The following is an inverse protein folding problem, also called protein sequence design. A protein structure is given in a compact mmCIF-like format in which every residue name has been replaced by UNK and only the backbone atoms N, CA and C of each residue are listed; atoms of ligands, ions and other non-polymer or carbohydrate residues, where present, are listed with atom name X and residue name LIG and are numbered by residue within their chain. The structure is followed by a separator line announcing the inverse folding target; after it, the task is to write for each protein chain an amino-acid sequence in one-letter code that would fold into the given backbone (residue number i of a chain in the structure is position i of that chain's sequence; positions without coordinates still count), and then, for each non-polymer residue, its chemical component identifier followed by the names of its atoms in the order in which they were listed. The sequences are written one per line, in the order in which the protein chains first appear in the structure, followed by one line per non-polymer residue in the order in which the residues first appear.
data_IF_080198124654
#
_entry.id   IF_080198124654
#
_cell.length_a   1.000
_cell.length_b   1.000
_cell.length_c   1.000
_cell.angle_alpha   90.00
_cell.angle_beta   90.00
_cell.angle_gamma   90.00
#
_symmetry.space_group_name_H-M   'P 1'
#
loop_
_entity.id
_entity.type
_entity.pdbx_description
1 polymer ?
#
# COMPACT_ATOMS: atom_id res chain seq x y z
N UNK A 1 11.64 17.48 -11.49
CA UNK A 1 12.88 18.23 -10.50
C UNK A 1 11.99 18.93 -9.26
N UNK A 2 10.80 19.49 -9.68
CA UNK A 2 10.48 20.95 -8.78
C UNK A 2 8.96 19.67 -7.51
N UNK A 3 8.97 18.48 -7.89
CA UNK A 3 7.94 17.76 -6.71
C UNK A 3 9.13 16.38 -6.05
N UNK A 4 8.22 16.32 -4.93
CA UNK A 4 9.05 15.39 -3.45
C UNK A 4 8.11 14.04 -3.75
N UNK A 5 8.84 12.89 -3.51
CA UNK A 5 8.75 11.87 -3.32
C UNK A 5 8.97 11.63 -1.37
N UNK A 6 8.34 11.30 -0.56
CA UNK A 6 8.48 11.07 0.67
C UNK A 6 8.40 9.27 0.96
N UNK A 7 9.11 8.65 0.90
CA UNK A 7 9.13 7.48 0.84
C UNK A 7 9.95 7.04 2.45
N UNK A 8 9.33 5.59 2.84
CA UNK A 8 8.95 5.16 4.39
C UNK A 8 10.17 4.00 4.06
N UNK A 9 11.49 3.95 5.21
CA UNK A 9 12.79 3.47 4.84
C UNK A 9 12.74 2.21 4.62
N UNK A 10 11.44 1.39 5.31
CA UNK A 10 11.78 -0.19 4.86
C UNK A 10 10.55 -0.10 3.97
N UNK A 11 10.06 0.66 3.21
CA UNK A 11 9.58 0.07 1.61
C UNK A 11 9.96 -0.93 1.06
N UNK A 12 9.00 -1.80 0.40
CA UNK A 12 9.02 -2.96 -0.63
C UNK A 12 10.62 -2.19 -1.75
N UNK A 13 11.00 -3.08 -2.39
CA UNK A 13 12.21 -2.66 -2.99
C UNK A 13 11.45 -2.38 -4.67
N UNK A 14 10.62 -3.09 -5.18
CA UNK A 14 10.05 -2.38 -6.05
C UNK A 14 9.58 -0.85 -6.24
N UNK A 15 9.00 -0.14 -4.63
CA UNK A 15 9.03 1.43 -4.82
C UNK A 15 10.25 1.69 -4.69
N UNK A 16 11.22 1.72 -3.69
CA UNK A 16 12.21 1.62 -3.29
C UNK A 16 13.14 1.90 -5.13
N UNK A 17 12.70 1.07 -6.29
CA UNK A 17 13.83 1.27 -7.53
C UNK A 17 12.64 2.26 -7.95
N UNK A 18 11.69 2.34 -7.85
CA UNK A 18 10.54 3.28 -8.52
C UNK A 18 10.94 4.74 -8.19
N UNK A 19 11.07 5.11 -6.98
CA UNK A 19 11.68 5.99 -6.78
C UNK A 19 13.05 6.58 -7.29
N UNK A 20 13.89 5.50 -7.16
CA UNK A 20 15.35 5.61 -7.61
C UNK A 20 14.88 5.86 -8.93
N UNK A 21 14.08 5.88 -9.77
CA UNK A 21 14.06 5.89 -11.43
C UNK A 21 13.24 7.36 -11.54
N UNK A 22 12.59 7.61 -10.81
CA UNK A 22 11.80 8.91 -10.51
C UNK A 22 12.57 10.67 -10.40
N UNK A 23 12.20 11.22 -11.11
CA UNK A 23 13.42 12.16 -11.68
C UNK A 23 12.95 13.58 -10.11
N UNK A 24 11.93 13.24 -9.32
CA UNK A 24 11.29 14.02 -7.77
C UNK A 24 12.40 14.02 -6.72
N UNK A 25 12.33 14.95 -6.21
CA UNK A 25 13.39 14.66 -5.52
C UNK A 25 12.63 13.79 -4.13
N UNK A 26 13.65 13.03 -3.29
CA UNK A 26 13.86 12.13 -2.50
C UNK A 26 13.84 12.46 -1.36
N UNK A 27 12.92 12.14 0.28
CA UNK A 27 13.27 12.62 1.23
C UNK A 27 12.48 11.06 1.74
N UNK A 28 13.27 10.36 2.64
CA UNK A 28 13.49 9.15 3.07
C UNK A 28 12.82 9.83 4.60
N UNK A 29 12.02 8.42 5.33
CA UNK A 29 11.88 8.43 6.71
C UNK A 29 11.87 7.37 7.75
N UNK A 30 12.07 7.42 8.89
CA UNK A 30 12.23 6.04 9.55
C UNK A 30 10.88 5.63 9.45
N UNK A 31 10.77 4.60 9.53
CA UNK A 31 9.79 3.48 9.44
C UNK A 31 8.41 3.85 10.53
N UNK A 32 7.89 4.16 10.27
CA UNK A 32 6.27 4.43 11.20
C UNK A 32 6.71 5.57 12.02
N UNK A 33 8.01 6.18 11.79
CA UNK A 33 8.12 7.64 12.65
C UNK A 33 7.54 8.41 12.08
N UNK A 34 6.45 8.93 12.43
CA UNK A 34 5.61 10.30 12.25
C UNK A 34 6.51 11.73 12.18
N UNK A 35 6.93 11.38 13.01
CA UNK A 35 8.10 13.15 13.53
C UNK A 35 9.33 13.08 12.61
N UNK A 36 9.43 12.05 11.91
CA UNK A 36 10.75 12.15 10.88
C UNK A 36 9.85 12.58 9.63
N UNK A 37 8.63 11.73 9.29
CA UNK A 37 8.08 12.39 8.25
C UNK A 37 7.34 13.57 8.02
N UNK A 38 6.94 14.05 9.67
CA UNK A 38 6.61 15.14 9.36
C UNK A 38 7.86 16.58 9.05
N UNK A 39 9.01 15.65 9.60
CA UNK A 39 10.63 16.89 9.39
C UNK A 39 10.27 16.96 7.94
N UNK A 40 10.61 15.47 7.17
CA UNK A 40 10.83 15.96 5.99
C UNK A 40 9.58 16.20 4.93
N UNK A 41 8.31 16.63 5.49
CA UNK A 41 7.53 17.30 5.12
C UNK A 41 7.81 18.73 4.75
N UNK A 42 7.96 19.67 6.13
CA UNK A 42 8.66 20.26 6.46
C UNK A 42 9.63 20.65 5.74
N UNK A 43 10.86 19.77 5.43
CA UNK A 43 11.99 20.29 4.51
C UNK A 43 11.31 19.95 2.88
N UNK A 44 10.34 19.13 2.60
CA UNK A 44 10.12 19.47 1.37
C UNK A 44 9.49 20.86 0.85
N UNK A 45 8.58 21.21 1.42
CA UNK A 45 7.74 22.50 1.91
C UNK A 45 8.81 23.74 1.59
N UNK A 46 10.43 23.94 2.54
CA UNK A 46 11.15 24.80 2.79
C UNK A 46 11.57 24.83 1.16
N UNK A 47 12.03 23.80 0.26
CA UNK A 47 12.69 23.58 -0.63
C UNK A 47 11.92 23.56 -1.99
N UNK A 48 10.71 24.41 -1.57
CA UNK A 48 9.73 24.72 -2.59
C UNK A 48 9.06 23.98 -3.42
N UNK A 49 9.09 22.69 -2.77
CA UNK A 49 8.31 21.57 -3.55
C UNK A 49 6.96 21.85 -4.10
N UNK A 50 6.79 21.58 -5.16
CA UNK A 50 5.24 21.57 -5.60
C UNK A 50 4.16 20.42 -5.28
N UNK A 51 4.68 19.67 -5.55
CA UNK A 51 3.69 18.00 -5.38
C UNK A 51 4.41 17.07 -4.41
N UNK A 52 4.04 16.88 -3.46
CA UNK A 52 4.68 15.59 -2.17
C UNK A 52 3.94 15.07 -2.14
N UNK A 53 4.10 12.80 -2.40
CA UNK A 53 3.53 12.45 -2.38
C UNK A 53 4.90 11.34 -1.27
N UNK A 54 3.82 10.84 -0.82
CA UNK A 54 4.10 10.23 0.29
C UNK A 54 3.46 8.63 -0.38
N UNK A 55 4.99 7.56 -0.04
CA UNK A 55 4.75 6.46 -0.51
C UNK A 55 5.35 5.80 0.84
N UNK A 56 3.90 4.45 0.82
CA UNK A 56 4.58 3.53 1.97
C UNK A 56 4.14 2.11 1.43
N UNK A 57 4.61 0.80 2.47
CA UNK A 57 3.55 -0.03 2.66
C UNK A 57 2.28 0.04 3.29
N UNK A 58 1.64 -0.76 2.98
CA UNK A 58 0.05 -1.11 4.41
C UNK A 58 0.79 -1.58 5.31
N UNK A 59 1.14 -3.72 4.66
CA UNK A 59 1.72 -4.04 5.33
C UNK A 59 3.36 -4.53 5.27
N UNK A 60 4.10 -4.14 5.93
CA UNK A 60 5.60 -4.14 5.97
C UNK A 60 6.05 -5.78 6.04
N UNK A 61 6.17 -6.28 4.90
CA UNK A 61 6.01 -8.13 4.74
C UNK A 61 7.54 -8.78 5.49
N UNK A 62 8.42 -7.69 5.71
CA UNK A 62 9.50 -8.90 6.59
C UNK A 62 9.30 -8.42 8.09
N UNK A 63 8.45 -7.61 8.25
CA UNK A 63 8.63 -7.19 10.27
C UNK A 63 7.22 -7.58 10.08
N UNK A 64 6.48 -7.57 9.79
CA UNK A 64 4.35 -7.40 9.90
C UNK A 64 3.83 -6.25 10.44
N UNK A 65 4.76 -5.43 10.18
CA UNK A 65 4.01 -3.51 10.99
C UNK A 65 3.13 -3.47 10.10
N UNK A 66 2.43 -3.10 10.47
CA UNK A 66 1.15 -1.91 9.67
C UNK A 66 1.23 -0.40 10.04
N UNK A 67 1.29 0.25 8.80
CA UNK A 67 1.66 1.65 8.83
C UNK A 67 0.49 2.61 9.44
N UNK A 68 0.99 3.41 10.37
CA UNK A 68 -0.03 4.40 10.73
C UNK A 68 -0.73 5.10 10.14
N UNK A 69 -2.13 5.19 8.81
CA UNK A 69 -2.17 5.41 7.66
C UNK A 69 -3.09 6.83 8.26
N UNK A 70 -3.90 6.30 9.15
CA UNK A 70 -4.43 7.49 10.11
C UNK A 70 -3.97 9.00 9.84
N UNK A 71 -2.43 8.36 10.87
CA UNK A 71 -1.67 9.46 10.71
C UNK A 71 -0.89 9.96 9.73
N UNK A 72 -0.52 9.25 8.96
CA UNK A 72 -0.06 9.32 7.56
C UNK A 72 -1.23 10.58 6.89
N UNK A 73 -2.22 10.05 6.76
CA UNK A 73 -3.28 11.09 6.12
C UNK A 73 -3.61 12.62 6.78
N UNK A 74 -3.41 12.40 8.48
CA UNK A 74 -3.39 13.74 8.65
C UNK A 74 -2.40 14.48 8.79
N UNK A 75 -0.85 14.52 8.62
CA UNK A 75 -0.01 14.71 8.04
C UNK A 75 -0.11 14.63 6.84
N UNK A 76 -0.25 14.12 5.49
CA UNK A 76 -0.61 14.58 4.07
C UNK A 76 -1.83 16.12 3.88
N UNK A 77 -3.17 15.57 4.47
CA UNK A 77 -3.99 16.61 4.83
C UNK A 77 -3.28 18.24 5.01
N UNK A 78 -2.11 18.22 6.32
CA UNK A 78 -1.55 19.20 6.81
C UNK A 78 -0.60 20.22 5.85
N UNK A 79 0.09 19.17 4.91
CA UNK A 79 0.87 19.38 4.17
C UNK A 79 0.97 19.35 2.66
N UNK A 80 -0.55 19.31 2.03
CA UNK A 80 -0.76 19.19 0.63
C UNK A 80 -0.27 17.92 0.31
N UNK A 81 -0.15 17.31 0.76
CA UNK A 81 0.05 15.67 0.07
C UNK A 81 -0.79 14.74 -0.38
N UNK A 82 0.19 13.92 -1.44
CA UNK A 82 -0.68 13.20 -1.69
C UNK A 82 -0.46 11.46 -0.88
N UNK A 83 -1.16 10.67 -0.89
CA UNK A 83 -0.61 9.38 -0.11
C UNK A 83 -1.17 8.60 -1.15
N UNK A 84 0.38 7.04 -1.52
CA UNK A 84 0.47 5.87 -2.00
C UNK A 84 0.50 5.27 -0.75
N UNK A 85 -0.40 3.70 -0.59
CA UNK A 85 -0.37 2.93 -0.40
C UNK A 85 0.35 1.67 -1.16
N UNK A 86 0.87 0.78 -0.84
CA UNK A 86 0.73 -0.83 -1.21
C UNK A 86 0.50 -1.66 -0.34
N UNK A 87 -0.89 -2.49 -1.11
CA UNK A 87 -1.63 -3.33 0.03
C UNK A 87 -1.60 -4.78 -0.45
N UNK A 88 -0.25 -5.02 -1.04
CA UNK A 88 0.09 -6.08 -1.46
C UNK A 88 0.08 -7.44 -0.21
N UNK A 89 -0.04 -7.03 0.64
CA UNK A 89 0.41 -8.02 1.99
C UNK A 89 -0.77 -7.44 3.04
N UNK A 90 -1.78 -6.70 2.55
CA UNK A 90 -3.40 -6.23 3.03
C UNK A 90 -4.67 -6.84 2.20
N UNK A 91 -4.22 -6.39 1.16
CA UNK A 91 -5.94 -6.68 0.12
C UNK A 91 -6.07 -7.91 0.62
N UNK A 92 -7.04 -8.48 0.25
CA UNK A 92 -8.14 -9.49 0.74
C UNK A 92 -8.22 -10.09 1.67
N UNK A 93 -7.56 -9.60 2.76
CA UNK A 93 -8.17 -9.96 4.15
C UNK A 93 -7.63 -9.69 5.90
N UNK A 94 -6.92 -8.30 4.99
CA UNK A 94 -7.21 -7.47 6.22
C UNK A 94 -7.78 -6.33 6.59
N UNK A 95 -8.56 -5.62 7.48
CA UNK A 95 -9.97 -4.82 7.22
C UNK A 95 -10.96 -5.29 7.74
N UNK A 96 -12.23 -5.25 8.22
CA UNK A 96 -13.57 -5.92 8.25
C UNK A 96 -13.76 -6.29 6.64
N UNK A 97 -13.69 -5.98 6.02
CA UNK A 97 -14.16 -6.70 4.98
C UNK A 97 -13.12 -7.03 3.99
N UNK A 98 -11.62 -7.53 4.44
CA UNK A 98 -10.64 -7.39 3.32
C UNK A 98 -10.27 -6.41 2.55
N UNK A 99 -10.41 -5.05 2.58
CA UNK A 99 -10.28 -4.25 1.78
C UNK A 99 -8.88 -3.40 2.24
N UNK A 100 -8.09 -3.63 3.03
CA UNK A 100 -6.66 -3.85 3.20
C UNK A 100 -6.45 -2.66 4.44
N UNK A 101 -5.13 -2.04 4.71
CA UNK A 101 -4.87 -1.16 5.80
C UNK A 101 -5.85 0.31 5.93
N UNK A 102 -6.18 0.75 4.82
CA UNK A 102 -6.89 1.76 4.87
C UNK A 102 -8.08 1.42 5.74
N UNK A 103 -8.73 0.31 5.27
CA UNK A 103 -10.15 -0.08 6.09
C UNK A 103 -9.74 -0.12 7.67
N UNK A 104 -8.87 -0.79 7.67
CA UNK A 104 -8.39 -0.87 9.50
C UNK A 104 -7.69 -0.21 10.05
N UNK A 105 -7.38 1.10 9.58
CA UNK A 105 -7.02 2.13 10.03
C UNK A 105 -8.12 3.18 10.30
N UNK A 106 -9.63 2.88 9.17
CA UNK A 106 -10.56 4.02 9.38
C UNK A 106 -10.29 5.16 8.34
N UNK A 107 -9.68 5.16 7.20
CA UNK A 107 -9.28 5.82 6.20
C UNK A 107 -9.05 5.70 4.94
N UNK A 108 -10.61 4.93 4.82
CA UNK A 108 -11.29 5.12 3.31
C UNK A 108 -11.20 6.04 2.42
N UNK A 109 -10.87 5.84 1.25
CA UNK A 109 -11.08 7.61 0.58
C UNK A 109 -9.86 8.09 0.50
N UNK A 110 -8.86 8.08 1.67
CA UNK A 110 -7.79 8.91 2.01
C UNK A 110 -6.72 8.59 1.27
N UNK A 111 -6.63 7.32 0.82
CA UNK A 111 -5.88 7.40 -0.38
C UNK A 111 -5.91 7.22 -1.30
N UNK A 112 -4.85 8.22 -2.37
CA UNK A 112 -4.82 8.92 -3.58
C UNK A 112 -4.64 7.62 -4.57
N UNK A 113 -3.80 6.73 -4.15
CA UNK A 113 -3.42 5.60 -5.37
C UNK A 113 -2.84 4.12 -4.15
N UNK A 114 -3.19 3.57 -4.86
CA UNK A 114 -3.35 2.25 -3.95
C UNK A 114 -2.95 1.07 -5.07
N UNK A 115 -1.51 0.58 -4.49
CA UNK A 115 -1.20 -0.74 -5.57
C UNK A 115 -1.46 -1.67 -4.37
N UNK A 116 -1.83 -3.11 -5.60
CA UNK A 116 -2.12 -4.53 -5.12
C UNK A 116 -1.45 -5.12 -5.64
N UNK A 117 -1.66 -6.60 -5.50
CA UNK A 117 -0.97 -8.20 -6.02
C UNK A 117 -2.18 -9.04 -6.55
N UNK A 118 -2.13 -9.11 -7.53
CA UNK A 118 -2.88 -10.93 -7.69
C UNK A 118 -2.45 -12.15 -7.37
N UNK A 119 -1.07 -11.84 -6.92
CA UNK A 119 0.05 -13.12 -6.91
C UNK A 119 0.13 -13.59 -5.37
N UNK A 120 -0.72 -12.79 -4.12
CA UNK A 120 -0.90 -13.19 -3.16
C UNK A 120 -2.23 -13.98 -2.38
N UNK A 121 -2.75 -13.07 -1.40
CA UNK A 121 -4.04 -13.58 -0.60
C UNK A 121 -5.24 -13.30 -1.56
N UNK A 122 -5.31 -12.62 -2.76
CA UNK A 122 -6.55 -12.68 -3.96
C UNK A 122 -6.22 -13.92 -4.84
N UNK A 123 -5.02 -14.71 -4.90
CA UNK A 123 -5.00 -15.99 -5.38
C UNK A 123 -4.49 -15.66 -6.57
N UNK A 124 -4.32 -14.74 -7.73
CA UNK A 124 -4.53 -14.90 -9.09
C UNK A 124 -3.46 -15.41 -9.87
N UNK A 125 -2.42 -15.95 -9.07
CA UNK A 125 -1.11 -16.65 -9.48
C UNK A 125 -0.10 -15.88 -9.80
N UNK A 126 -0.66 -14.49 -10.34
CA UNK A 126 0.48 -13.18 -10.98
C UNK A 126 -0.37 -12.15 -11.68
N UNK A 127 0.25 -10.88 -11.41
CA UNK A 127 -0.21 -9.55 -12.07
C UNK A 127 -0.49 -8.72 -10.46
N UNK A 128 -1.45 -7.63 -11.18
CA UNK A 128 -1.28 -6.65 -10.01
C UNK A 128 -2.07 -5.61 -10.52
N UNK A 129 -1.94 -4.67 -9.86
CA UNK A 129 -3.00 -3.40 -9.96
C UNK A 129 -3.04 -2.37 -9.22
N UNK A 130 -2.99 -1.00 -10.21
CA UNK A 130 -3.20 0.23 -9.73
C UNK A 130 -4.76 0.88 -9.29
N UNK A 131 -5.18 1.09 -8.16
CA UNK A 131 -6.35 1.98 -8.64
C UNK A 131 -6.16 3.85 -7.52
N UNK A 132 -6.90 4.28 -8.61
CA UNK A 132 -6.50 5.68 -8.11
C UNK A 132 -7.99 6.80 -8.68
N UNK A 133 -8.12 7.95 -8.09
CA UNK A 133 -8.36 9.08 -8.61
C UNK A 133 -8.65 8.60 -10.79
N UNK A 134 -9.45 8.70 -10.91
CA UNK A 134 -9.78 8.95 -13.07
C UNK A 134 -8.22 9.51 -13.45
N UNK A 135 -8.21 10.96 -13.23
CA UNK A 135 -7.49 11.47 -13.74
C UNK A 135 -6.12 10.95 -13.45
N UNK A 136 -5.54 10.57 -12.61
CA UNK A 136 -4.10 9.79 -11.98
C UNK A 136 -4.28 8.44 -12.94
N UNK A 137 -5.06 7.86 -13.27
CA UNK A 137 -5.72 6.49 -14.16
C UNK A 137 -5.60 6.75 -15.57
N UNK A 138 -5.98 7.31 -16.16
CA UNK A 138 -5.68 8.14 -17.10
C UNK A 138 -4.45 8.59 -17.49
N UNK A 139 -3.35 9.46 -16.81
CA UNK A 139 -2.63 9.64 -16.66
C UNK A 139 -1.61 7.95 -16.65
N UNK A 140 -1.99 7.46 -15.96
CA UNK A 140 -1.12 6.14 -15.85
C UNK A 140 -1.17 5.51 -17.19
N UNK A 141 -2.34 4.85 -17.92
CA UNK A 141 -2.50 4.20 -19.34
C UNK A 141 -1.65 5.10 -20.07
N UNK A 142 -1.05 6.48 -20.14
CA UNK A 142 -0.82 6.94 -21.19
C UNK A 142 0.88 7.12 -20.91
N UNK A 143 1.48 7.31 -19.65
CA UNK A 143 2.35 7.23 -19.61
C UNK A 143 3.64 6.27 -18.38
N UNK A 144 2.39 5.25 -17.85
CA UNK A 144 3.44 4.54 -17.22
C UNK A 144 3.78 3.40 -18.24
N UNK A 145 5.59 2.89 -18.42
CA UNK A 145 6.34 2.20 -19.18
C UNK A 145 5.82 0.69 -19.37
N UNK A 146 5.96 0.00 -17.94
CA UNK A 146 5.35 -1.07 -17.89
C UNK A 146 3.54 -1.51 -18.85
N UNK A 147 2.93 -0.71 -18.28
CA UNK A 147 1.67 -0.68 -18.96
C UNK A 147 1.63 -0.29 -20.56
N UNK A 148 2.22 0.24 -21.02
CA UNK A 148 2.29 0.52 -22.41
C UNK A 148 3.01 -0.56 -23.33
N UNK A 149 4.10 -0.91 -22.42
CA UNK A 149 5.02 -1.56 -23.48
C UNK A 149 5.13 -2.94 -22.70
N UNK A 150 4.43 -3.31 -22.10
CA UNK A 150 4.18 -5.07 -21.53
C UNK A 150 3.05 -5.78 -21.80
N UNK A 151 2.85 -6.95 -22.62
CA UNK A 151 2.08 -8.15 -22.39
C UNK A 151 0.83 -7.26 -21.37
N UNK A 152 -0.72 -7.44 -21.80
CA UNK A 152 -1.57 -8.30 -20.77
C UNK A 152 -1.74 -8.92 -19.78
N UNK A 153 -2.43 -9.17 -18.93
CA UNK A 153 -2.63 -10.27 -18.30
C UNK A 153 -3.55 -11.01 -18.94
N UNK A 154 -3.07 -12.15 -18.73
CA UNK A 154 -3.86 -13.48 -19.47
C UNK A 154 -5.14 -13.73 -18.71
N UNK A 155 -6.19 -13.83 -19.81
CA UNK A 155 -7.46 -14.02 -19.53
C UNK A 155 -8.30 -14.69 -18.15
N UNK A 156 -7.05 -16.00 -18.58
CA UNK A 156 -7.13 -17.18 -17.32
C UNK A 156 -7.20 -16.56 -15.93
N UNK A 157 -5.94 -15.83 -15.66
CA UNK A 157 -5.71 -14.31 -14.50
C UNK A 157 -7.05 -13.80 -14.45
N UNK A 158 -7.24 -13.13 -14.98
CA UNK A 158 -8.48 -11.49 -14.86
C UNK A 158 -9.77 -12.89 -14.58
N UNK A 159 -9.83 -13.86 -14.93
CA UNK A 159 -11.19 -14.67 -14.41
C UNK A 159 -11.14 -15.16 -13.49
N UNK A 160 -10.23 -15.73 -12.95
CA UNK A 160 -9.63 -16.16 -11.42
C UNK A 160 -10.20 -14.67 -10.91
N UNK A 161 -9.48 -13.98 -10.70
CA UNK A 161 -9.37 -12.54 -9.93
C UNK A 161 -10.64 -12.12 -9.96
N UNK A 162 -11.24 -11.89 -10.79
CA UNK A 162 -12.58 -11.77 -10.68
C UNK A 162 -13.64 -12.46 -9.65
N UNK A 163 -13.61 -13.89 -9.90
CA UNK A 163 -14.12 -15.03 -9.53
C UNK A 163 -13.74 -14.87 -7.66
N UNK A 164 -12.60 -14.55 -7.35
CA UNK A 164 -11.94 -14.17 -6.47
C UNK A 164 -12.49 -13.29 -5.50
N UNK A 165 -12.69 -11.75 -6.03
CA UNK A 165 -13.39 -10.72 -6.07
C UNK A 165 -14.93 -10.96 -5.71
N UNK A 166 -15.82 -11.81 -6.41
CA UNK A 166 -17.00 -12.05 -6.07
C UNK A 166 -17.51 -13.23 -4.97
N UNK A 167 -16.18 -14.21 -4.69
CA UNK A 167 -16.21 -14.72 -3.13
C UNK A 167 -16.03 -14.18 -2.41
N UNK A 168 -14.91 -13.21 -2.53
CA UNK A 168 -14.43 -11.79 -1.06
C UNK A 168 -15.56 -11.11 -0.53
N UNK A 169 -16.65 -10.70 -1.45
CA UNK A 169 -17.85 -9.94 -1.30
C UNK A 169 -18.98 -10.96 -0.90
N UNK A 170 -19.08 -12.17 -0.67
CA UNK A 170 -20.62 -12.90 -0.42
C UNK A 170 -20.29 -13.28 1.00
N UNK A 171 -19.48 -13.74 1.90
CA UNK A 171 -19.39 -13.64 3.58
C UNK A 171 -17.63 -13.34 3.75
N UNK A 172 -17.50 -12.99 4.44
CA UNK A 172 -16.39 -13.02 5.58
C UNK A 172 -15.73 -14.30 6.05
N UNK A 173 -16.11 -15.55 5.73
CA UNK A 173 -15.96 -16.58 6.67
C UNK A 173 -14.38 -17.27 6.78
N UNK A 174 -13.51 -17.07 5.34
CA UNK A 174 -12.24 -17.38 5.22
C UNK A 174 -10.85 -16.27 6.35
N UNK A 175 -11.85 -15.24 6.05
CA UNK A 175 -10.90 -13.72 6.91
C UNK A 175 -11.20 -14.30 8.92
N UNK A 176 -12.30 -14.32 8.77
CA UNK A 176 -13.15 -15.00 10.43
C UNK A 176 -12.01 -16.30 11.29
N UNK A 177 -11.92 -16.88 10.12
CA UNK A 177 -10.94 -18.21 10.08
C UNK A 177 -9.50 -17.84 10.53
N UNK A 178 -9.44 -17.20 9.17
CA UNK A 178 -7.33 -16.91 9.31
C UNK A 178 -7.36 -15.93 10.76
N UNK A 179 -8.28 -14.91 11.14
CA UNK A 179 -7.61 -14.07 11.78
C UNK A 179 -8.26 -15.02 13.45
N UNK A 180 -8.99 -15.78 13.54
CA UNK A 180 -8.72 -16.75 14.26
C UNK A 180 -7.80 -17.84 14.53
N UNK A 181 -7.14 -17.99 13.61
CA UNK A 181 -5.80 -19.27 13.26
C UNK A 181 -4.76 -18.36 14.12
N UNK A 182 -4.66 -16.90 13.59
CA UNK A 182 -3.53 -16.03 13.67
C UNK A 182 -3.59 -15.87 15.26
N UNK A 183 -4.55 -15.50 15.84
CA UNK A 183 -4.88 -15.69 17.17
C UNK A 183 -4.69 -16.79 17.83
N UNK A 184 -5.05 -17.77 18.07
CA UNK A 184 -4.53 -19.26 18.13
C UNK A 184 -2.87 -19.27 18.47
N UNK A 185 -2.36 -19.19 16.95
CA UNK A 185 -1.13 -19.48 16.91
C UNK A 185 -0.52 -18.44 17.94
N UNK A 186 -0.52 -17.32 17.67
CA UNK A 186 0.00 -16.07 18.43
C UNK A 186 0.37 -16.28 20.21
N UNK A 187 -1.02 -16.64 20.43
CA UNK A 187 -1.61 -17.45 21.57
C UNK A 187 -0.45 -17.94 22.11
N UNK A 188 -0.36 -19.36 21.07
CA UNK A 188 0.69 -20.42 21.95
C UNK A 188 1.52 -20.47 21.55
N UNK A 189 2.22 -19.45 20.80
CA UNK A 189 3.80 -19.18 20.63
C UNK A 189 4.44 -17.81 21.92
N UNK A 190 3.62 -17.38 22.15
CA UNK A 190 3.91 -16.43 23.36
C UNK A 190 3.40 -17.35 24.69
N UNK A 191 2.77 -18.25 25.20
CA UNK A 191 2.63 -19.32 26.12
C UNK A 191 4.05 -20.11 26.00
N UNK A 192 4.51 -20.59 24.74
CA UNK A 192 5.72 -21.04 24.72
C UNK A 192 7.42 -20.02 25.22
N UNK A 193 6.79 -19.47 25.47
CA UNK A 193 8.20 -18.26 25.94
C UNK A 193 8.71 -17.93 24.52
N UNK A 194 8.24 -17.56 23.22
CA UNK A 194 8.43 -17.03 22.20
C UNK A 194 8.09 -15.84 21.78
N UNK A 195 8.98 -14.95 21.44
CA UNK A 195 8.36 -13.58 21.10
C UNK A 195 8.15 -13.39 19.80
N UNK A 196 6.71 -13.22 19.65
CA UNK A 196 6.33 -13.12 18.07
C UNK A 196 5.11 -11.94 18.13
#
# INVERSE_FOLDING_TARGET
KNDAILSDALNHASIIDGVRLCKAARYRYENNDMADLEKQLQQAVADGRRFKLIVTDGVFSMDGLVAPLDKICDLADKYDAMVMVDECHAAGFIGATGKGTLEAKNVMGRGDIITGTLGKALGGAMGGYTTAKKEIIEILRQRSRPYLFSNSLAPSIVGASLKVFELLKKDTKLRDQLEWNTNYFKKGMKAAGLDI
#
